data_IF_244854419446
#
_entry.id   IF_244854419446
#
_cell.length_a   1.000
_cell.length_b   1.000
_cell.length_c   1.000
_cell.angle_alpha   90.00
_cell.angle_beta   90.00
_cell.angle_gamma   90.00
#
_symmetry.space_group_name_H-M   'P 1'
#
loop_
_entity.id
_entity.type
_entity.pdbx_description
1 polymer ?
#
# COMPACT_ATOMS: atom_id res chain seq x y z
N UNK A 1 -22.79 10.46 17.85
CA UNK A 1 -23.12 9.19 18.53
C UNK A 1 -24.54 9.63 18.80
N UNK A 2 -26.23 8.80 19.06
CA UNK A 2 -26.96 9.26 19.14
C UNK A 2 -27.00 9.07 21.10
N UNK A 3 -28.04 9.90 21.81
CA UNK A 3 -28.00 9.84 23.10
C UNK A 3 -28.74 8.38 23.57
N UNK A 4 -29.30 7.94 22.77
CA UNK A 4 -29.57 6.22 23.07
C UNK A 4 -28.60 5.55 23.28
N UNK A 5 -27.71 5.60 22.36
CA UNK A 5 -26.03 4.96 22.38
C UNK A 5 -25.45 5.20 22.94
N UNK A 6 -25.13 6.59 23.32
CA UNK A 6 -24.63 7.64 24.70
C UNK A 6 -24.80 6.10 25.83
N UNK A 7 -25.97 6.05 26.42
CA UNK A 7 -26.72 5.22 27.05
C UNK A 7 -26.58 3.88 27.85
N UNK A 8 -26.63 3.17 26.03
CA UNK A 8 -26.43 1.85 26.52
C UNK A 8 -24.42 2.08 26.35
N UNK A 9 -23.44 3.15 26.17
CA UNK A 9 -21.55 2.32 26.26
C UNK A 9 -21.68 3.07 27.21
N UNK A 10 -22.46 4.04 28.06
CA UNK A 10 -21.59 4.37 29.55
C UNK A 10 -22.70 3.27 30.30
N UNK A 11 -23.87 2.14 30.21
CA UNK A 11 -23.64 1.35 31.46
C UNK A 11 -23.24 0.37 31.05
N UNK A 12 -22.07 0.00 29.90
CA UNK A 12 -21.20 -1.29 29.98
C UNK A 12 -20.07 -0.75 31.16
N UNK A 13 -20.03 -1.42 32.16
CA UNK A 13 -18.52 -1.15 33.08
C UNK A 13 -17.58 -2.23 32.73
N UNK A 14 -16.46 -0.91 32.18
CA UNK A 14 -15.33 -1.90 31.52
C UNK A 14 -14.22 -1.24 31.99
N UNK A 15 -13.10 -0.92 32.25
CA UNK A 15 -11.86 -0.84 32.97
C UNK A 15 -11.04 0.01 31.58
N UNK A 16 -11.00 -0.45 30.10
CA UNK A 16 -10.36 -0.14 29.15
C UNK A 16 -10.74 0.28 28.22
N UNK A 17 -10.74 1.12 27.14
CA UNK A 17 -10.93 1.80 26.48
C UNK A 17 -12.21 0.88 24.99
N UNK A 18 -13.22 1.81 25.17
CA UNK A 18 -14.55 1.33 24.40
C UNK A 18 -14.47 1.06 23.08
N UNK A 19 -13.55 1.26 22.28
CA UNK A 19 -13.32 1.59 20.53
C UNK A 19 -13.62 0.53 19.93
N UNK A 20 -13.81 -1.00 20.91
CA UNK A 20 -13.85 -2.05 20.10
C UNK A 20 -15.88 -2.25 19.42
N UNK A 21 -16.51 -1.64 20.76
CA UNK A 21 -17.84 -1.54 21.23
C UNK A 21 -18.91 -1.04 19.61
N UNK A 22 -18.57 -0.17 18.94
CA UNK A 22 -19.29 0.32 17.86
C UNK A 22 -19.42 -0.83 16.84
N UNK A 23 -18.13 -1.68 16.65
CA UNK A 23 -17.83 -2.80 15.61
C UNK A 23 -18.30 -3.37 16.04
N UNK A 24 -18.59 -4.23 17.04
CA UNK A 24 -19.69 -5.06 17.87
C UNK A 24 -20.96 -4.67 17.51
N UNK A 25 -21.30 -3.73 17.53
CA UNK A 25 -22.96 -2.98 17.39
C UNK A 25 -23.33 -3.25 15.65
N UNK A 26 -22.18 -2.45 15.02
CA UNK A 26 -22.29 -2.84 13.28
C UNK A 26 -22.07 -4.49 12.93
N UNK A 27 -21.43 -5.32 13.67
CA UNK A 27 -22.15 -6.88 13.39
C UNK A 27 -23.06 -7.39 14.12
N UNK A 28 -23.02 -6.91 14.65
CA UNK A 28 -25.19 -7.26 15.29
C UNK A 28 -26.20 -6.40 14.47
N UNK A 29 -25.89 -5.19 13.39
CA UNK A 29 -26.09 -4.68 12.68
C UNK A 29 -26.38 -5.40 11.47
N UNK A 30 -25.40 -6.37 10.81
CA UNK A 30 -25.62 -6.61 9.99
C UNK A 30 -26.59 -7.85 10.09
N UNK A 31 -26.00 -8.88 11.21
CA UNK A 31 -26.94 -10.24 11.38
C UNK A 31 -28.10 -9.85 11.09
N UNK A 32 -28.57 -8.88 11.73
CA UNK A 32 -30.22 -8.27 11.93
C UNK A 32 -30.37 -7.87 11.02
N UNK A 33 -29.95 -7.06 10.15
CA UNK A 33 -30.40 -7.20 8.48
C UNK A 33 -30.55 -8.02 7.75
N UNK A 34 -29.39 -9.38 7.89
CA UNK A 34 -29.78 -10.37 7.40
C UNK A 34 -30.93 -11.13 7.67
N UNK A 35 -31.36 -11.69 9.27
CA UNK A 35 -32.55 -12.08 9.67
C UNK A 35 -33.44 -11.41 9.23
N UNK A 36 -33.95 -10.29 8.49
CA UNK A 36 -35.12 -9.39 8.68
C UNK A 36 -35.19 -8.85 6.91
N UNK A 37 -34.25 -10.24 6.12
CA UNK A 37 -34.02 -9.94 5.15
C UNK A 37 -33.71 -8.72 3.78
N UNK A 38 -33.05 -7.88 4.41
CA UNK A 38 -32.64 -6.78 3.72
C UNK A 38 -31.17 -7.15 2.86
N UNK A 39 -30.62 -8.08 3.51
CA UNK A 39 -29.43 -8.52 2.55
C UNK A 39 -30.18 -10.31 2.00
N UNK A 40 -30.14 -9.85 0.91
CA UNK A 40 -30.12 -11.14 0.16
C UNK A 40 -29.44 -12.71 -0.12
N UNK A 41 -28.47 -12.15 0.55
CA UNK A 41 -27.05 -13.87 0.56
C UNK A 41 -25.95 -13.46 1.28
N UNK A 42 -26.11 -14.73 2.02
CA UNK A 42 -24.68 -14.84 3.36
C UNK A 42 -23.56 -14.57 3.20
N UNK A 43 -23.22 -14.33 1.45
CA UNK A 43 -22.32 -14.01 1.30
C UNK A 43 -21.61 -12.69 1.03
N UNK A 44 -22.55 -11.87 1.14
CA UNK A 44 -22.58 -10.71 1.00
C UNK A 44 -22.38 -10.30 2.46
N UNK A 45 -23.11 -11.06 3.64
CA UNK A 45 -23.02 -11.04 4.94
C UNK A 45 -21.36 -11.30 5.31
N UNK A 46 -21.30 -12.07 4.53
CA UNK A 46 -19.73 -12.40 5.19
C UNK A 46 -18.24 -11.09 4.41
N UNK A 47 -18.41 -10.91 3.38
CA UNK A 47 -17.89 -9.75 2.97
C UNK A 47 -18.32 -8.41 3.60
N UNK A 48 -19.28 -8.08 4.54
CA UNK A 48 -19.42 -7.18 5.37
C UNK A 48 -19.25 -7.33 6.34
N UNK A 49 -18.99 -8.43 6.90
CA UNK A 49 -18.27 -8.82 8.40
C UNK A 49 -16.66 -8.39 7.96
N UNK A 50 -16.35 -8.96 6.87
CA UNK A 50 -14.80 -8.92 6.48
C UNK A 50 -14.45 -7.70 6.20
N UNK A 51 -15.21 -6.86 6.08
CA UNK A 51 -14.44 -5.14 5.74
C UNK A 51 -14.84 -4.28 6.78
N UNK A 52 -15.78 -4.75 8.05
CA UNK A 52 -15.70 -4.01 9.06
C UNK A 52 -14.58 -5.15 10.12
N UNK A 53 -14.14 -5.87 9.90
CA UNK A 53 -13.12 -6.73 10.46
C UNK A 53 -11.97 -5.78 10.22
N UNK A 54 -11.63 -5.79 8.87
CA UNK A 54 -10.40 -5.16 8.69
C UNK A 54 -10.14 -3.87 8.62
N UNK A 55 -11.31 -3.01 9.05
CA UNK A 55 -11.07 -1.83 9.62
C UNK A 55 -10.87 -1.43 11.36
N UNK A 56 -11.17 -2.40 11.79
CA UNK A 56 -11.19 -2.57 13.22
C UNK A 56 -9.61 -3.33 13.46
N UNK A 57 -9.42 -3.78 12.50
CA UNK A 57 -7.51 -4.30 12.36
C UNK A 57 -6.46 -3.39 12.55
N UNK A 58 -7.02 -2.71 11.49
CA UNK A 58 -5.93 -0.94 10.87
C UNK A 58 -6.10 0.07 12.20
N UNK A 59 -7.37 -0.07 12.89
CA UNK A 59 -7.52 0.55 14.02
C UNK A 59 -6.71 0.24 15.02
N UNK A 60 -6.77 -0.91 15.37
CA UNK A 60 -5.90 -1.59 16.38
C UNK A 60 -4.23 -1.06 16.24
N UNK A 61 -4.13 -1.25 14.95
CA UNK A 61 -2.51 -1.13 14.45
C UNK A 61 -2.57 0.11 15.60
N UNK A 62 -3.21 1.27 14.90
CA UNK A 62 -3.19 2.51 14.99
C UNK A 62 -3.07 2.47 17.13
N UNK A 63 -3.81 2.01 17.70
CA UNK A 63 -3.87 2.01 19.01
C UNK A 63 -2.46 1.58 19.37
N UNK A 64 -2.01 -0.21 19.00
CA UNK A 64 -1.26 -0.54 19.15
C UNK A 64 0.33 0.52 19.01
N UNK A 65 0.59 1.18 17.82
CA UNK A 65 1.34 2.35 17.88
C UNK A 65 1.48 3.44 18.96
N UNK A 66 0.08 3.88 19.65
CA UNK A 66 0.15 4.68 20.70
C UNK A 66 0.70 3.81 21.90
N UNK A 67 0.42 2.43 21.87
CA UNK A 67 0.34 2.03 23.05
C UNK A 67 2.06 1.66 23.78
N UNK A 68 2.55 1.40 22.38
CA UNK A 68 4.21 1.07 22.42
C UNK A 68 5.25 2.11 22.30
N UNK A 69 5.73 2.91 23.07
CA UNK A 69 6.46 4.28 22.69
C UNK A 69 7.66 3.26 21.89
N UNK A 70 8.47 3.85 21.29
CA UNK A 70 9.89 3.83 20.77
C UNK A 70 10.68 3.67 21.51
N UNK A 71 11.62 2.40 22.50
CA UNK A 71 11.88 2.34 23.73
C UNK A 71 12.85 3.79 24.38
N UNK A 72 12.54 4.34 25.16
CA UNK A 72 13.44 5.45 25.23
C UNK A 72 15.03 6.08 25.14
N UNK A 73 15.94 4.84 25.20
CA UNK A 73 16.58 4.83 24.41
C UNK A 73 17.32 5.28 22.66
N UNK A 74 16.28 4.97 22.35
CA UNK A 74 16.66 5.27 20.80
C UNK A 74 16.68 6.71 20.60
N UNK A 75 15.11 7.17 21.06
CA UNK A 75 15.54 8.46 20.39
C UNK A 75 16.44 9.61 21.37
N UNK A 76 16.97 9.07 22.28
CA UNK A 76 17.50 9.99 23.06
C UNK A 76 19.13 10.03 22.58
N UNK A 77 20.03 8.38 21.91
CA UNK A 77 20.80 8.25 21.22
C UNK A 77 20.62 9.22 20.04
N UNK A 78 19.62 9.34 19.13
CA UNK A 78 19.07 9.72 17.95
C UNK A 78 19.45 10.84 18.10
N UNK A 79 18.54 11.77 19.42
CA UNK A 79 18.98 13.11 19.79
C UNK A 79 19.98 13.42 20.13
N UNK A 80 21.09 12.85 20.20
CA UNK A 80 22.51 13.09 20.63
C UNK A 80 22.95 13.14 19.89
N UNK A 81 22.65 12.54 18.76
CA UNK A 81 23.61 12.28 17.43
C UNK A 81 23.56 13.41 16.86
N UNK A 82 22.09 13.66 16.35
CA UNK A 82 21.45 14.91 15.67
C UNK A 82 21.92 16.27 16.11
N UNK A 83 21.76 16.19 17.38
CA UNK A 83 22.41 17.80 17.96
C UNK A 83 23.78 17.86 18.21
N UNK A 84 24.61 16.74 17.89
CA UNK A 84 25.96 16.91 18.26
C UNK A 84 26.30 17.33 16.39
N UNK A 85 25.63 16.78 15.28
CA UNK A 85 25.95 16.92 14.22
C UNK A 85 24.99 18.54 14.10
N UNK A 86 24.17 18.64 14.09
CA UNK A 86 23.40 20.04 13.85
C UNK A 86 24.20 21.28 14.91
N UNK A 87 24.85 21.27 16.36
CA UNK A 87 25.62 21.96 16.98
C UNK A 87 26.54 21.82 15.96
N UNK A 88 27.70 20.82 15.14
CA UNK A 88 28.50 21.11 14.38
C UNK A 88 28.05 22.21 12.95
N UNK A 89 26.55 22.14 13.21
CA UNK A 89 25.85 22.53 11.84
C UNK A 89 25.84 24.10 12.32
N UNK A 90 25.21 24.19 13.09
CA UNK A 90 24.79 25.69 14.20
C UNK A 90 25.51 26.30 14.08
N UNK A 91 26.93 26.30 14.06
CA UNK A 91 27.74 26.88 14.15
C UNK A 91 28.15 27.71 12.79
N UNK A 92 27.48 27.60 11.72
CA UNK A 92 27.29 28.18 10.81
C UNK A 92 26.06 28.68 10.37
N UNK A 93 24.24 28.32 10.76
CA UNK A 93 23.26 28.74 10.13
C UNK A 93 22.25 28.75 11.17
N UNK A 94 21.46 29.94 11.24
CA UNK A 94 19.99 29.83 11.79
C UNK A 94 18.93 29.20 11.64
N UNK A 95 18.57 28.44 12.85
CA UNK A 95 17.46 27.46 12.53
C UNK A 95 15.94 27.36 13.36
N UNK A 96 15.05 28.31 13.09
CA UNK A 96 13.65 28.55 13.58
C UNK A 96 13.23 28.11 12.85
N UNK A 97 12.25 27.32 12.73
CA UNK A 97 10.71 26.87 12.12
C UNK A 97 10.06 25.96 13.17
N UNK A 98 8.83 26.45 12.85
CA UNK A 98 7.81 25.62 13.74
C UNK A 98 6.93 24.75 12.49
N UNK A 99 7.31 23.44 12.73
CA UNK A 99 6.75 22.53 12.38
C UNK A 99 5.32 21.99 11.44
N UNK A 100 5.00 22.00 10.26
CA UNK A 100 3.83 22.46 9.57
C UNK A 100 3.54 20.62 9.21
N UNK A 101 4.01 19.51 9.27
CA UNK A 101 4.03 18.47 8.15
C UNK A 101 3.22 17.02 9.42
N UNK A 102 2.37 17.47 10.06
CA UNK A 102 1.33 16.65 11.17
C UNK A 102 -0.18 16.09 9.82
N UNK A 103 -0.34 14.89 10.18
CA UNK A 103 -1.46 14.63 9.53
C UNK A 103 -2.78 15.18 9.49
N UNK A 104 -3.45 15.62 9.15
CA UNK A 104 -4.63 16.40 8.94
C UNK A 104 -6.05 15.49 9.72
N UNK A 105 -5.96 14.74 10.67
CA UNK A 105 -6.75 13.87 10.79
C UNK A 105 -8.63 13.78 11.01
N UNK A 106 -8.37 15.32 11.36
CA UNK A 106 -9.50 16.43 11.73
C UNK A 106 -10.61 16.14 9.83
N UNK A 107 -10.03 16.44 8.96
CA UNK A 107 -10.54 16.53 7.70
C UNK A 107 -10.93 15.17 7.32
N UNK A 108 -10.01 14.39 7.26
CA UNK A 108 -9.90 12.88 6.89
C UNK A 108 -11.78 12.37 7.88
N UNK A 109 -11.83 12.62 8.84
CA UNK A 109 -12.83 12.39 9.82
C UNK A 109 -13.90 12.84 9.55
N UNK A 110 -14.24 14.16 8.86
CA UNK A 110 -15.07 14.88 8.46
C UNK A 110 -15.54 14.28 6.91
N UNK A 111 -14.82 14.18 6.37
CA UNK A 111 -14.54 13.35 4.81
C UNK A 111 -15.05 11.87 4.79
N UNK A 112 -14.93 11.37 5.30
CA UNK A 112 -15.47 10.24 5.50
C UNK A 112 -16.64 9.83 5.95
N UNK A 113 -17.00 10.72 7.30
CA UNK A 113 -18.25 10.76 7.71
C UNK A 113 -19.36 10.79 6.40
N UNK A 114 -19.07 12.14 6.18
CA UNK A 114 -19.64 12.89 5.07
C UNK A 114 -19.54 11.90 3.52
N UNK A 115 -18.67 11.40 3.03
CA UNK A 115 -18.81 10.65 1.71
C UNK A 115 -19.33 9.08 1.94
N UNK A 116 -19.25 8.76 3.51
CA UNK A 116 -20.05 7.32 3.71
C UNK A 116 -21.50 7.15 3.24
N UNK A 117 -21.85 8.38 4.54
CA UNK A 117 -23.21 8.35 4.26
C UNK A 117 -24.04 8.91 3.43
N UNK A 118 -23.17 9.80 2.19
CA UNK A 118 -23.46 10.19 0.61
C UNK A 118 -23.73 8.84 0.11
N UNK A 119 -22.87 8.11 0.17
CA UNK A 119 -22.78 6.58 -0.57
C UNK A 119 -23.88 6.07 -0.38
N UNK A 120 -24.59 6.00 0.82
CA UNK A 120 -25.32 5.26 0.99
C UNK A 120 -26.72 5.70 0.97
N UNK A 121 -26.86 6.92 1.17
CA UNK A 121 -28.72 7.50 1.49
C UNK A 121 -28.64 7.94 -0.57
N UNK A 122 -27.79 9.21 -0.67
CA UNK A 122 -27.78 9.35 -2.06
C UNK A 122 -27.31 8.75 -2.71
N UNK A 123 -26.36 7.75 -2.95
CA UNK A 123 -25.88 7.25 -3.74
C UNK A 123 -27.01 5.50 -4.34
N UNK A 124 -27.39 5.16 -2.89
CA UNK A 124 -28.37 3.78 -3.11
C UNK A 124 -29.10 4.06 -4.60
N UNK A 125 -28.70 2.85 -5.32
CA UNK A 125 -29.44 2.45 -6.39
C UNK A 125 -29.78 3.43 -7.35
N UNK A 126 -28.59 4.30 -7.42
CA UNK A 126 -28.55 5.75 -8.65
C UNK A 126 -27.45 4.92 -9.14
N UNK A 127 -27.66 4.67 -11.22
CA UNK A 127 -26.95 4.52 -11.61
C UNK A 127 -26.77 5.63 -12.75
N UNK A 128 -25.77 6.24 -13.40
CA UNK A 128 -25.54 6.89 -14.52
C UNK A 128 -26.44 6.11 -15.79
N UNK A 129 -26.98 6.91 -16.39
CA UNK A 129 -28.04 5.59 -17.60
C UNK A 129 -26.45 5.20 -18.57
N UNK A 130 -27.21 4.18 -18.89
CA UNK A 130 -26.26 3.40 -19.47
C UNK A 130 -26.12 3.69 -20.99
N UNK A 131 -24.91 4.48 -21.61
CA UNK A 131 -24.84 4.97 -22.92
C UNK A 131 -23.75 3.80 -23.43
N UNK A 132 -23.52 3.90 -25.00
CA UNK A 132 -22.20 3.52 -25.56
C UNK A 132 -21.21 4.93 -25.40
N UNK A 133 -20.33 4.27 -25.03
CA UNK A 133 -18.85 5.08 -24.50
C UNK A 133 -18.08 5.54 -26.06
N UNK A 134 -17.87 6.84 -26.14
CA UNK A 134 -17.11 7.31 -27.16
C UNK A 134 -16.29 6.29 -27.88
N UNK A 135 -15.38 5.44 -27.49
CA UNK A 135 -14.76 4.44 -27.93
C UNK A 135 -15.65 2.69 -28.10
N UNK A 136 -16.52 3.19 -28.30
CA UNK A 136 -17.68 1.92 -28.73
C UNK A 136 -17.28 1.29 -30.36
N UNK A 137 -16.70 2.27 -31.21
CA UNK A 137 -16.70 1.74 -32.70
C UNK A 137 -15.36 1.28 -32.97
N UNK A 138 -14.69 0.87 -33.74
CA UNK A 138 -13.38 0.07 -33.85
C UNK A 138 -12.59 1.30 -34.64
N UNK A 139 -11.03 1.58 -34.50
CA UNK A 139 -10.75 2.94 -34.87
C UNK A 139 -10.71 3.89 -33.43
N UNK A 140 -10.61 3.40 -32.25
CA UNK A 140 -9.74 5.10 -31.61
C UNK A 140 -8.37 5.22 -31.44
N UNK A 141 -8.30 6.68 -31.33
CA UNK A 141 -7.05 6.56 -31.11
C UNK A 141 -7.09 7.69 -29.95
N UNK A 142 -6.16 7.83 -29.28
CA UNK A 142 -6.03 8.63 -27.68
C UNK A 142 -5.74 9.97 -28.15
N UNK A 143 -6.73 11.15 -28.09
CA UNK A 143 -6.58 12.49 -27.73
C UNK A 143 -5.73 13.03 -26.97
N UNK A 144 -4.72 13.51 -26.93
CA UNK A 144 -4.07 14.38 -26.02
C UNK A 144 -3.96 15.75 -26.32
N UNK A 145 -4.20 16.90 -24.84
CA UNK A 145 -3.86 18.35 -25.41
C UNK A 145 -2.68 18.94 -26.28
N UNK A 146 -2.41 19.81 -26.94
CA UNK A 146 -1.24 20.55 -27.65
C UNK A 146 -0.21 20.40 -26.91
N UNK A 147 -0.12 20.67 -25.56
CA UNK A 147 1.05 20.73 -24.59
C UNK A 147 1.39 19.27 -24.20
N UNK A 148 0.37 18.33 -24.20
CA UNK A 148 1.06 16.60 -23.74
C UNK A 148 1.43 16.24 -24.86
N UNK A 149 0.89 16.30 -26.66
CA UNK A 149 1.33 16.08 -27.47
C UNK A 149 2.61 15.69 -27.69
N UNK A 150 3.25 16.61 -27.56
CA UNK A 150 4.66 16.65 -27.73
C UNK A 150 5.56 16.14 -26.57
N UNK A 151 5.14 16.43 -25.26
CA UNK A 151 5.55 15.07 -24.52
C UNK A 151 6.00 13.69 -25.02
N UNK A 152 7.36 13.70 -24.73
CA UNK A 152 7.60 12.30 -25.65
C UNK A 152 7.10 11.23 -25.90
N UNK A 153 6.84 10.78 -26.76
CA UNK A 153 6.23 9.25 -27.45
C UNK A 153 6.70 8.19 -26.36
N UNK A 154 6.02 8.19 -25.29
CA UNK A 154 6.08 6.88 -24.57
C UNK A 154 6.23 5.81 -25.63
N UNK A 155 7.13 4.91 -26.20
CA UNK A 155 7.11 3.63 -27.14
C UNK A 155 6.96 2.78 -25.87
N UNK A 156 5.74 1.80 -26.03
CA UNK A 156 5.07 1.18 -25.18
C UNK A 156 6.23 0.29 -24.10
N UNK A 157 6.47 0.19 -22.92
CA UNK A 157 7.54 -0.64 -23.15
C UNK A 157 7.42 -1.98 -23.29
N UNK A 158 8.61 -2.25 -24.13
CA UNK A 158 8.93 -3.73 -24.67
C UNK A 158 10.19 -3.76 -23.41
N UNK A 159 9.71 -5.28 -23.31
CA UNK A 159 10.84 -5.94 -22.33
C UNK A 159 12.40 -6.06 -22.90
N UNK A 160 13.48 -5.73 -22.24
CA UNK A 160 14.80 -5.82 -22.45
C UNK A 160 15.12 -6.94 -23.61
N UNK A 161 14.39 -7.20 -23.86
CA UNK A 161 14.70 -8.74 -24.32
C UNK A 161 13.70 -8.88 -25.85
N UNK A 162 12.86 -8.17 -26.22
CA UNK A 162 11.70 -8.00 -26.79
C UNK A 162 12.42 -8.18 -28.45
N UNK A 163 13.42 -7.41 -28.78
CA UNK A 163 14.20 -7.37 -30.36
C UNK A 163 15.64 -8.06 -30.06
N UNK A 164 15.08 -9.72 -29.25
CA UNK A 164 16.61 -10.54 -29.30
C UNK A 164 16.35 -11.35 -30.64
N UNK A 165 16.78 -10.98 -31.81
CA UNK A 165 17.37 -12.23 -32.93
C UNK A 165 17.61 -13.27 -32.33
N UNK A 166 17.49 -14.30 -31.28
CA UNK A 166 17.97 -15.45 -31.37
C UNK A 166 18.04 -16.28 -32.86
N UNK A 167 19.47 -16.14 -32.83
CA UNK A 167 19.51 -17.14 -34.54
C UNK A 167 18.83 -18.81 -34.37
N UNK A 168 18.21 -18.90 -35.67
CA UNK A 168 17.25 -19.93 -35.73
C UNK A 168 17.49 -21.26 -35.32
N UNK A 169 19.10 -21.52 -34.84
CA UNK A 169 19.75 -22.76 -35.06
C UNK A 169 20.97 -22.17 -33.38
N UNK A 170 20.58 -21.60 -32.36
CA UNK A 170 20.83 -21.99 -31.09
C UNK A 170 20.59 -23.10 -30.41
N UNK A 171 20.93 -24.09 -31.06
CA UNK A 171 20.70 -25.79 -30.38
C UNK A 171 21.76 -26.10 -29.10
N UNK A 172 22.47 -24.93 -28.92
CA UNK A 172 23.95 -25.01 -28.14
C UNK A 172 24.04 -23.75 -27.64
N UNK A 173 24.35 -23.95 -25.78
CA UNK A 173 24.33 -22.74 -25.29
C UNK A 173 26.15 -23.00 -24.81
N UNK A 174 26.98 -22.02 -25.01
CA UNK A 174 28.50 -22.27 -24.13
C UNK A 174 28.10 -21.51 -22.66
N UNK A 175 27.90 -22.52 -21.44
CA UNK A 175 27.99 -21.59 -20.22
C UNK A 175 29.96 -22.04 -19.99
N UNK A 176 30.41 -20.71 -19.73
CA UNK A 176 31.57 -20.38 -19.03
C UNK A 176 31.39 -19.48 -17.61
N UNK A 177 32.46 -19.88 -16.92
CA UNK A 177 32.36 -19.90 -15.24
C UNK A 177 32.92 -18.22 -15.40
N UNK A 178 32.16 -17.28 -14.40
CA UNK A 178 31.99 -16.39 -14.13
C UNK A 178 33.58 -15.82 -13.38
N UNK A 179 34.06 -15.05 -14.44
CA UNK A 179 35.63 -14.81 -13.96
C UNK A 179 35.27 -13.92 -13.10
N UNK A 180 36.00 -14.15 -11.79
CA UNK A 180 35.99 -13.28 -10.31
C UNK A 180 37.33 -12.42 -10.93
N UNK A 181 37.10 -11.03 -11.42
CA UNK A 181 37.86 -10.26 -11.25
C UNK A 181 38.54 -10.29 -9.48
N UNK A 182 39.68 -10.92 -9.47
CA UNK A 182 40.44 -11.54 -8.10
C UNK A 182 40.68 -9.87 -8.08
N UNK A 183 41.06 -9.32 -6.43
CA UNK A 183 41.17 -8.00 -5.90
C UNK A 183 42.72 -8.85 -5.81
N UNK A 184 43.58 -7.66 -5.53
CA UNK A 184 45.25 -8.34 -5.32
C UNK A 184 45.52 -8.41 -3.81
N UNK A 185 45.88 -9.36 -3.58
CA UNK A 185 45.97 -9.82 -2.67
C UNK A 185 46.62 -11.55 -2.53
N UNK A 186 47.21 -11.90 -1.69
CA UNK A 186 48.09 -13.36 -1.87
C UNK A 186 47.43 -14.42 -1.07
N UNK A 187 47.69 -15.97 -1.62
CA UNK A 187 47.31 -16.78 -0.92
C UNK A 187 46.52 -17.58 -0.02
N UNK A 188 45.75 -18.25 -1.03
CA UNK A 188 45.19 -19.28 -0.43
C UNK A 188 44.74 -19.98 -1.74
N UNK A 189 45.56 -21.22 -1.92
CA UNK A 189 44.96 -22.55 -3.25
C UNK A 189 43.53 -22.80 -2.70
N UNK A 190 42.38 -22.57 -3.17
CA UNK A 190 41.40 -23.04 -3.46
C UNK A 190 41.65 -23.87 -4.38
N UNK A 191 41.13 -25.11 -4.47
CA UNK A 191 41.26 -26.34 -5.25
C UNK A 191 40.45 -25.74 -6.26
N UNK A 192 40.81 -25.95 -7.75
CA UNK A 192 39.90 -25.22 -9.22
C UNK A 192 39.09 -26.74 -8.99
N UNK A 193 37.97 -26.30 -8.57
CA UNK A 193 36.92 -27.58 -9.15
C UNK A 193 37.45 -27.21 -10.23
N UNK A 194 37.54 -28.24 -11.10
CA UNK A 194 37.68 -28.90 -13.00
C UNK A 194 35.98 -28.30 -13.44
N UNK A 195 35.68 -26.96 -13.35
CA UNK A 195 34.05 -26.35 -13.79
C UNK A 195 34.55 -26.48 -15.34
N UNK A 196 34.64 -27.58 -15.88
CA UNK A 196 34.67 -27.51 -17.53
C UNK A 196 33.83 -26.80 -18.37
N UNK A 197 33.95 -25.98 -19.03
CA UNK A 197 33.00 -25.65 -20.06
C UNK A 197 31.92 -26.41 -20.43
N UNK A 198 30.60 -26.34 -20.75
CA UNK A 198 29.69 -27.39 -20.91
C UNK A 198 28.65 -26.76 -21.36
N UNK A 199 28.71 -27.37 -22.54
CA UNK A 199 27.86 -27.06 -23.92
C UNK A 199 26.21 -27.82 -23.25
N UNK A 200 25.43 -26.99 -23.33
CA UNK A 200 24.15 -27.26 -22.63
C UNK A 200 23.05 -27.20 -23.92
N UNK A 201 22.29 -28.53 -24.06
CA UNK A 201 21.41 -28.24 -25.30
C UNK A 201 20.16 -27.57 -25.13
N UNK A 202 19.86 -26.42 -25.98
CA UNK A 202 18.64 -26.01 -25.64
C UNK A 202 16.88 -26.80 -26.01
N UNK A 203 16.15 -27.39 -25.41
CA UNK A 203 15.38 -27.74 -25.75
C UNK A 203 14.51 -26.80 -26.84
N UNK A 204 13.74 -27.33 -27.81
CA UNK A 204 12.68 -26.55 -28.59
C UNK A 204 11.92 -25.74 -27.53
#
# INVERSE_FOLDING_TARGET
>A
MRPHEKENFDGIQYNYNKYFLPFNWAWALIYRARMEGLIESDYYVTILSEEVRKFRTDLAWLCNYDWVPLPMIYPTIVCLAVHTYFLVAEALLNPWGLDDDDFETNVLIDRNLAMGLKIVDDGYGKTPELRKDAFWDDEWVPLYSEESAWEKKYTQHEGSLSHIKLDRSVSQVRMVPLHETAPSGNTSRRRMSSIRETIVPVKP
#
